data_IF_862128414864
#
_entry.id   IF_862128414864
#
_cell.length_a   1.000
_cell.length_b   1.000
_cell.length_c   1.000
_cell.angle_alpha   90.00
_cell.angle_beta   90.00
_cell.angle_gamma   90.00
#
_symmetry.space_group_name_H-M   'P 1'
#
loop_
_entity.id
_entity.type
_entity.pdbx_description
1 polymer ?
#
# COMPACT_ATOMS: atom_id res chain seq x y z
N UNK A 1 24.77 8.90 -0.16
CA UNK A 1 24.19 9.38 0.81
C UNK A 1 22.95 9.87 0.46
N UNK A 2 21.86 9.49 1.36
CA UNK A 2 20.29 10.26 1.30
C UNK A 2 20.35 11.50 1.96
N UNK A 3 20.01 12.84 1.10
CA UNK A 3 20.32 14.25 1.40
C UNK A 3 18.64 14.36 2.90
N UNK A 4 19.12 14.28 3.74
CA UNK A 4 18.30 14.89 5.10
C UNK A 4 17.55 15.80 4.69
N UNK A 5 15.93 15.50 5.02
CA UNK A 5 15.12 17.07 4.70
C UNK A 5 14.43 17.13 6.18
N UNK A 6 14.23 18.93 6.69
CA UNK A 6 13.33 19.30 7.24
C UNK A 6 12.16 19.16 6.93
N UNK A 7 11.45 17.87 7.97
CA UNK A 7 9.98 18.06 7.75
C UNK A 7 9.26 18.79 8.65
N UNK A 8 7.87 19.00 8.76
CA UNK A 8 7.12 19.78 9.66
C UNK A 8 5.76 19.27 9.95
N UNK A 9 5.41 19.15 11.64
CA UNK A 9 4.37 18.85 11.61
C UNK A 9 3.55 19.77 12.58
N UNK A 10 2.27 19.98 12.23
CA UNK A 10 1.39 21.98 12.42
C UNK A 10 0.23 21.00 13.08
N UNK A 11 -0.60 21.33 14.24
CA UNK A 11 -1.79 20.91 14.20
C UNK A 11 -2.32 22.34 14.20
N UNK A 12 -3.54 22.12 13.79
CA UNK A 12 -4.31 23.60 13.98
C UNK A 12 -5.68 22.78 14.78
N UNK A 13 -6.21 23.38 15.67
CA UNK A 13 -7.05 23.39 16.80
C UNK A 13 -8.03 24.46 16.53
N UNK A 14 -9.58 23.90 17.03
CA UNK A 14 -10.59 24.83 17.58
C UNK A 14 -10.84 25.84 18.17
N UNK A 15 -11.03 26.66 17.94
CA UNK A 15 -11.56 28.20 19.61
C UNK A 15 -13.08 27.35 19.77
N UNK A 16 -13.40 26.55 19.25
CA UNK A 16 -15.16 26.02 19.07
C UNK A 16 -15.28 25.01 19.95
N UNK A 17 -14.24 23.91 19.51
CA UNK A 17 -14.02 22.72 19.68
C UNK A 17 -12.98 21.61 20.52
N UNK A 18 -13.13 21.23 21.10
CA UNK A 18 -11.56 20.13 21.16
C UNK A 18 -11.04 19.08 20.20
N UNK A 19 -11.64 19.37 19.16
CA UNK A 19 -11.55 18.77 17.89
C UNK A 19 -10.10 19.41 17.17
N UNK A 20 -9.09 18.54 16.24
CA UNK A 20 -7.79 19.20 16.00
C UNK A 20 -7.48 18.34 14.99
N UNK A 21 -7.00 19.18 13.70
CA UNK A 21 -6.59 18.95 12.04
C UNK A 21 -4.67 18.71 12.15
N UNK A 22 -4.32 17.50 12.36
CA UNK A 22 -3.04 17.08 11.92
C UNK A 22 -2.67 17.10 10.85
N UNK A 23 -1.42 17.73 10.33
CA UNK A 23 -0.65 17.41 9.51
C UNK A 23 0.39 17.79 9.29
N UNK A 24 1.49 17.30 8.15
CA UNK A 24 2.77 17.87 7.70
C UNK A 24 3.28 18.70 6.84
N UNK A 25 3.91 19.12 6.19
CA UNK A 25 4.89 19.92 5.29
C UNK A 25 6.58 19.93 5.35
N UNK A 26 6.99 19.75 3.68
CA UNK A 26 8.53 20.14 3.72
C UNK A 26 8.60 21.75 3.80
N UNK A 27 7.37 22.34 2.99
CA UNK A 27 7.37 23.51 2.91
C UNK A 27 7.51 24.99 4.22
N UNK A 28 6.96 26.15 4.30
CA UNK A 28 6.87 26.66 5.30
C UNK A 28 5.30 26.37 6.30
N UNK A 29 5.40 26.56 7.25
CA UNK A 29 3.82 26.38 7.79
C UNK A 29 3.23 27.67 7.32
N UNK A 30 3.91 28.84 6.74
CA UNK A 30 2.98 30.10 6.39
C UNK A 30 2.52 29.73 5.34
N UNK A 31 3.41 28.90 4.26
CA UNK A 31 2.95 28.14 2.75
C UNK A 31 2.05 27.33 3.03
N UNK A 32 2.03 26.38 3.44
CA UNK A 32 1.15 25.26 4.04
C UNK A 32 -0.54 26.01 4.09
N UNK A 33 -0.50 26.73 5.13
CA UNK A 33 -1.39 27.44 5.82
C UNK A 33 -2.45 28.42 4.57
N UNK A 34 -1.47 29.18 3.70
CA UNK A 34 -1.93 29.60 2.38
C UNK A 34 -2.98 28.86 2.24
N UNK A 35 -1.96 27.54 1.84
CA UNK A 35 -2.85 26.45 1.43
C UNK A 35 -3.99 26.17 1.89
N UNK A 36 -3.74 26.06 2.78
CA UNK A 36 -5.58 25.84 3.39
C UNK A 36 -6.30 26.82 3.23
N UNK A 37 -6.12 28.19 3.83
CA UNK A 37 -7.12 29.17 3.45
C UNK A 37 -7.50 29.58 1.98
N UNK A 38 -6.28 29.04 1.04
CA UNK A 38 -7.27 29.15 -0.52
C UNK A 38 -8.08 27.83 -0.75
N UNK A 39 -7.95 26.60 0.10
CA UNK A 39 -9.33 25.61 -0.01
C UNK A 39 -10.04 25.66 0.69
N UNK A 40 -10.13 26.66 1.52
CA UNK A 40 -11.44 26.94 2.55
C UNK A 40 -12.04 27.68 1.89
N UNK A 41 -11.30 28.78 0.95
CA UNK A 41 -12.12 30.03 0.25
C UNK A 41 -12.70 28.94 -1.13
N UNK A 42 -12.43 27.73 -1.54
CA UNK A 42 -13.11 27.17 -2.23
C UNK A 42 -14.03 26.44 -2.10
N UNK A 43 -14.35 25.67 -0.71
CA UNK A 43 -15.07 24.97 -0.04
C UNK A 43 -16.51 25.85 0.30
N UNK A 44 -16.16 27.36 0.47
CA UNK A 44 -17.38 27.95 0.44
C UNK A 44 -18.29 29.06 -0.30
N UNK A 45 -17.15 28.17 -1.95
CA UNK A 45 -18.00 28.49 -2.61
C UNK A 45 -18.57 27.37 -3.54
N UNK A 46 -18.67 26.28 -2.71
CA UNK A 46 -19.32 24.72 -3.22
C UNK A 46 -18.45 24.19 -3.77
N UNK A 47 -17.27 24.49 -4.16
CA UNK A 47 -15.86 23.88 -5.38
C UNK A 47 -15.47 22.58 -4.75
N UNK A 48 -15.60 22.37 -3.20
CA UNK A 48 -14.43 21.34 -2.37
C UNK A 48 -15.57 20.75 -1.31
N UNK A 49 -14.68 19.86 -0.74
CA UNK A 49 -15.33 19.11 0.35
C UNK A 49 -14.56 20.11 1.84
N UNK A 50 -15.15 20.01 3.03
CA UNK A 50 -14.93 20.47 4.12
C UNK A 50 -13.40 20.67 4.94
N UNK A 51 -13.27 21.41 4.83
CA UNK A 51 -11.94 21.10 5.12
C UNK A 51 -11.41 23.05 6.39
N UNK A 52 -11.16 22.86 7.27
CA UNK A 52 -11.05 24.24 8.05
C UNK A 52 -10.83 23.85 9.81
N UNK A 53 -9.71 23.62 10.26
CA UNK A 53 -8.75 23.63 11.72
C UNK A 53 -8.63 25.39 11.58
N UNK A 54 -8.49 25.79 12.60
CA UNK A 54 -7.85 27.38 13.01
C UNK A 54 -7.76 27.24 14.61
N UNK A 55 -7.10 27.88 15.39
CA UNK A 55 -5.11 28.02 15.45
C UNK A 55 -3.69 27.36 15.39
N UNK A 56 -2.97 27.75 15.62
CA UNK A 56 -1.51 27.06 15.12
C UNK A 56 -0.82 26.14 16.65
N UNK A 57 0.03 25.54 16.21
CA UNK A 57 1.20 24.63 16.76
C UNK A 57 2.23 24.19 15.64
N UNK A 58 3.35 24.16 16.57
CA UNK A 58 4.73 23.83 15.64
C UNK A 58 5.59 22.76 15.94
N UNK A 59 6.00 21.48 15.52
CA UNK A 59 7.13 21.32 15.69
C UNK A 59 7.51 20.01 14.70
N UNK A 60 9.33 20.35 14.48
CA UNK A 60 10.03 19.92 13.22
C UNK A 60 11.18 18.83 13.91
N UNK A 61 11.11 18.20 12.58
CA UNK A 61 11.53 16.67 12.92
C UNK A 61 12.51 16.59 11.34
N UNK A 62 14.14 15.91 11.72
CA UNK A 62 14.59 15.64 10.71
C UNK A 62 14.34 14.48 10.25
N UNK A 63 13.72 14.45 8.70
CA UNK A 63 13.43 13.17 8.06
C UNK A 63 14.09 12.49 6.62
N UNK A 64 14.20 11.58 6.51
CA UNK A 64 14.57 10.97 5.12
C UNK A 64 13.92 10.86 4.02
N UNK A 65 12.87 11.09 4.45
CA UNK A 65 11.61 11.25 3.05
C UNK A 65 10.72 11.57 3.48
N UNK A 66 9.50 11.44 2.49
CA UNK A 66 7.69 11.96 2.79
C UNK A 66 7.31 11.06 3.70
N UNK A 67 7.92 9.69 3.12
CA UNK A 67 6.97 8.16 4.02
C UNK A 67 7.00 8.44 5.53
N UNK A 68 8.90 8.72 6.29
CA UNK A 68 9.32 9.14 7.33
C UNK A 68 7.78 10.15 7.80
N UNK A 69 7.77 11.42 6.86
CA UNK A 69 7.53 12.27 7.44
C UNK A 69 5.95 11.98 7.88
N UNK A 70 4.78 11.37 6.94
CA UNK A 70 3.71 10.75 6.80
C UNK A 70 3.32 9.71 8.21
N UNK A 71 4.39 9.42 8.35
CA UNK A 71 4.36 7.87 9.64
C UNK A 71 4.42 9.15 11.16
N UNK A 72 4.96 10.13 11.02
CA UNK A 72 5.21 11.12 12.88
C UNK A 72 3.75 11.69 12.38
N UNK A 73 3.21 11.97 11.02
CA UNK A 73 1.77 12.53 11.42
C UNK A 73 0.76 11.41 11.66
N UNK A 74 0.81 10.30 11.40
CA UNK A 74 -0.11 9.02 11.77
C UNK A 74 -0.31 8.78 13.06
N UNK A 75 1.10 8.76 13.17
CA UNK A 75 1.08 8.87 14.79
C UNK A 75 0.54 9.89 15.86
N UNK A 76 0.57 11.12 15.48
CA UNK A 76 0.11 12.14 16.03
C UNK A 76 -1.42 11.92 16.17
N UNK A 77 -1.84 11.57 14.84
CA UNK A 77 -3.41 11.57 14.53
C UNK A 77 -4.11 10.46 15.48
N UNK A 78 -3.13 9.38 15.69
CA UNK A 78 -3.57 8.58 16.51
C UNK A 78 -3.78 8.58 18.12
N UNK A 79 -2.59 10.01 18.59
CA UNK A 79 -2.41 10.10 19.62
C UNK A 79 -4.20 11.52 20.29
N UNK A 80 -4.56 12.18 18.99
CA UNK A 80 -5.31 12.84 19.56
C UNK A 80 -6.77 12.56 19.18
N UNK A 81 -7.58 13.76 19.44
CA UNK A 81 -8.82 13.76 19.35
C UNK A 81 -8.89 13.98 17.80
N UNK A 82 -8.86 13.30 16.65
CA UNK A 82 -8.37 14.45 15.53
C UNK A 82 -9.15 13.96 14.12
N UNK A 83 -9.38 15.30 13.99
CA UNK A 83 -10.62 15.02 12.62
C UNK A 83 -10.40 14.76 11.27
N UNK A 84 -8.86 14.85 11.19
CA UNK A 84 -8.52 13.97 9.79
C UNK A 84 -9.33 12.73 9.05
N UNK A 85 -10.11 12.91 8.33
CA UNK A 85 -10.68 12.33 7.20
C UNK A 85 -9.92 10.91 6.83
N UNK A 86 -8.64 11.14 6.57
CA UNK A 86 -7.76 10.31 5.68
C UNK A 86 -6.63 10.10 6.06
N UNK A 87 -6.30 8.68 6.16
CA UNK A 87 -5.07 8.49 6.71
C UNK A 87 -3.85 9.25 6.15
N UNK A 88 -2.73 9.25 6.52
CA UNK A 88 -1.59 10.12 5.88
C UNK A 88 -1.23 8.96 5.27
N UNK A 89 -0.63 7.89 6.01
CA UNK A 89 0.18 6.26 5.06
C UNK A 89 -1.11 5.50 4.70
N UNK A 90 -0.58 5.05 3.29
CA UNK A 90 -2.10 3.79 2.95
C UNK A 90 -0.85 2.46 3.06
N UNK A 91 -0.96 1.78 4.17
CA UNK A 91 -0.57 0.63 4.25
C UNK A 91 -0.93 -0.26 2.87
N UNK A 92 -0.70 -0.01 2.02
CA UNK A 92 -1.38 -1.14 0.76
C UNK A 92 -1.63 -3.00 1.25
N UNK A 93 -0.84 -3.46 2.26
CA UNK A 93 -1.19 -4.44 2.53
C UNK A 93 -2.41 -4.83 3.32
N UNK A 94 -2.60 -3.96 4.40
CA UNK A 94 -3.72 -3.86 5.15
C UNK A 94 -4.78 -3.19 4.48
N UNK A 95 -4.70 -2.35 3.42
CA UNK A 95 -5.92 -1.91 2.63
C UNK A 95 -6.37 -3.40 1.97
N UNK A 96 -5.74 -3.95 1.30
CA UNK A 96 -5.86 -4.88 0.57
C UNK A 96 -6.19 -5.74 1.38
N UNK A 97 -5.84 -6.27 2.58
CA UNK A 97 -6.97 -7.48 3.59
C UNK A 97 -8.03 -6.93 3.40
N UNK A 98 -8.12 -5.58 4.12
CA UNK A 98 -9.42 -5.14 5.13
C UNK A 98 -10.07 -4.85 3.81
N UNK A 99 -9.88 -4.61 2.66
CA UNK A 99 -10.66 -4.80 1.48
C UNK A 99 -11.70 -6.23 1.34
N UNK A 100 -10.56 -7.42 1.26
CA UNK A 100 -11.17 -8.49 0.92
C UNK A 100 -12.07 -9.02 2.26
N UNK A 101 -11.92 -8.66 3.31
CA UNK A 101 -12.40 -9.15 4.07
C UNK A 101 -14.09 -8.48 4.31
N UNK A 102 -14.21 -6.64 4.28
CA UNK A 102 -15.27 -6.43 3.90
C UNK A 102 -15.81 -6.77 2.45
N UNK A 103 -15.37 -7.25 1.54
CA UNK A 103 -16.05 -7.81 0.37
C UNK A 103 -16.16 -9.54 0.22
N UNK A 104 -15.91 -9.71 1.30
CA UNK A 104 -15.56 -11.52 0.65
C UNK A 104 -16.82 -12.16 0.46
N UNK A 105 -17.90 -12.10 1.02
CA UNK A 105 -19.67 -12.45 0.73
C UNK A 105 -19.49 -12.07 -1.29
N UNK A 106 -19.63 -10.82 -1.22
CA UNK A 106 -19.71 -10.22 -2.63
C UNK A 106 -18.80 -10.80 -3.68
N UNK A 107 -17.29 -11.29 -3.69
CA UNK A 107 -16.89 -11.63 -4.33
C UNK A 107 -17.31 -13.15 -4.07
N UNK A 108 -17.63 -14.14 -2.92
CA UNK A 108 -18.18 -15.51 -2.94
C UNK A 108 -19.28 -15.40 -3.79
N UNK A 109 -20.31 -14.66 -4.01
CA UNK A 109 -21.55 -14.82 -4.27
C UNK A 109 -21.15 -14.45 -6.22
N UNK A 110 -19.97 -13.70 -6.45
CA UNK A 110 -19.78 -13.15 -8.07
C UNK A 110 -19.28 -14.63 -8.40
N UNK A 111 -18.43 -15.42 -7.84
CA UNK A 111 -17.49 -16.72 -8.44
C UNK A 111 -18.61 -17.57 -8.42
N UNK A 112 -19.61 -17.65 -7.45
CA UNK A 112 -20.49 -19.15 -8.07
C UNK A 112 -21.70 -18.71 -8.86
N UNK A 113 -22.19 -17.26 -8.73
CA UNK A 113 -23.05 -16.89 -10.18
C UNK A 113 -22.04 -16.87 -11.62
N UNK A 114 -20.79 -17.24 -11.38
CA UNK A 114 -19.94 -16.96 -12.92
C UNK A 114 -19.20 -18.34 -12.50
N UNK A 115 -19.26 -19.17 -12.13
CA UNK A 115 -18.80 -20.24 -11.88
C UNK A 115 -18.60 -21.20 -13.41
N UNK A 116 -19.34 -21.24 -14.17
CA UNK A 116 -19.74 -22.05 -15.58
C UNK A 116 -18.46 -21.01 -16.53
N UNK A 117 -19.22 -19.89 -16.93
CA UNK A 117 -18.13 -18.43 -17.27
C UNK A 117 -16.99 -18.61 -16.93
N UNK A 118 -16.37 -18.86 -16.15
CA UNK A 118 -15.05 -19.12 -15.29
C UNK A 118 -14.43 -20.53 -15.71
N UNK A 119 -15.08 -21.65 -15.65
CA UNK A 119 -14.60 -23.05 -16.03
C UNK A 119 -14.32 -22.64 -17.36
N UNK A 120 -15.45 -22.57 -18.05
CA UNK A 120 -14.95 -22.38 -19.65
C UNK A 120 -14.26 -21.46 -20.48
N UNK A 121 -13.69 -20.03 -19.81
CA UNK A 121 -12.59 -19.71 -20.18
C UNK A 121 -11.66 -19.92 -20.20
N UNK A 122 -11.67 -20.78 -18.75
CA UNK A 122 -10.48 -21.39 -18.08
C UNK A 122 -10.08 -23.00 -19.34
N UNK A 123 -10.58 -23.52 -19.72
CA UNK A 123 -10.95 -24.39 -20.33
C UNK A 123 -10.48 -24.13 -22.07
N UNK A 124 -11.06 -23.20 -22.35
CA UNK A 124 -10.91 -22.64 -23.70
C UNK A 124 -9.20 -21.91 -23.89
N UNK A 125 -8.98 -21.50 -22.73
CA UNK A 125 -7.44 -21.17 -22.37
C UNK A 125 -6.55 -22.37 -22.24
N UNK A 126 -6.87 -23.17 -21.63
CA UNK A 126 -5.69 -24.15 -20.97
C UNK A 126 -5.78 -25.06 -22.72
N UNK A 127 -6.99 -25.30 -23.57
CA UNK A 127 -6.79 -25.70 -24.80
C UNK A 127 -6.00 -25.21 -26.20
N UNK A 128 -6.23 -23.89 -25.72
CA UNK A 128 -5.69 -22.80 -26.89
C UNK A 128 -4.21 -22.58 -26.74
N UNK A 129 -3.27 -23.02 -25.63
CA UNK A 129 -2.12 -22.77 -24.71
C UNK A 129 -1.50 -24.36 -24.56
N UNK A 130 -2.29 -25.03 -24.64
CA UNK A 130 -1.95 -26.45 -24.38
C UNK A 130 -0.46 -27.11 -24.52
N UNK A 131 -0.10 -26.96 -26.12
CA UNK A 131 1.66 -26.87 -26.12
C UNK A 131 2.45 -26.08 -25.52
N UNK A 132 2.09 -24.39 -25.50
CA UNK A 132 2.52 -23.59 -24.88
C UNK A 132 3.07 -23.84 -23.22
N UNK A 133 2.20 -24.38 -22.34
CA UNK A 133 1.86 -25.27 -21.17
C UNK A 133 2.69 -25.93 -20.83
N UNK A 134 2.68 -27.13 -21.83
CA UNK A 134 3.11 -28.72 -22.27
C UNK A 134 5.06 -28.12 -22.90
N UNK A 135 5.37 -27.18 -23.11
CA UNK A 135 6.68 -26.98 -23.57
C UNK A 135 7.40 -26.15 -22.07
N UNK A 136 6.92 -25.56 -21.94
CA UNK A 136 7.18 -24.41 -20.67
C UNK A 136 7.28 -25.85 -19.29
N UNK A 137 6.41 -26.52 -19.04
CA UNK A 137 6.36 -27.59 -18.19
C UNK A 137 7.58 -28.48 -18.31
N UNK A 138 7.86 -28.98 -19.11
CA UNK A 138 8.87 -30.00 -19.49
C UNK A 138 10.14 -29.23 -20.38
N UNK A 139 10.73 -27.88 -20.27
CA UNK A 139 11.38 -27.05 -20.43
C UNK A 139 12.57 -27.65 -19.27
N UNK A 140 13.84 -28.16 -19.88
CA UNK A 140 14.85 -28.49 -18.82
C UNK A 140 15.58 -27.03 -18.41
N UNK A 141 15.73 -26.80 -17.37
CA UNK A 141 16.54 -26.08 -16.24
C UNK A 141 17.86 -26.92 -15.71
N UNK A 142 18.83 -26.40 -15.38
CA UNK A 142 20.76 -26.54 -14.62
C UNK A 142 20.14 -25.76 -13.52
N UNK A 143 20.73 -26.46 -12.93
CA UNK A 143 20.59 -25.94 -11.13
C UNK A 143 22.51 -26.03 -10.89
N UNK A 144 22.75 -25.25 -10.23
CA UNK A 144 24.12 -24.84 -9.36
C UNK A 144 24.63 -25.88 -8.41
N UNK A 145 23.80 -26.92 -8.32
CA UNK A 145 23.80 -27.63 -7.03
C UNK A 145 24.40 -29.07 -8.12
N UNK A 146 24.87 -28.40 -9.49
CA UNK A 146 24.44 -29.67 -10.60
C UNK A 146 24.01 -30.22 -10.78
N UNK A 147 22.32 -30.16 -10.57
CA UNK A 147 21.47 -31.14 -10.84
C UNK A 147 20.73 -30.57 -12.20
N UNK A 148 19.77 -30.95 -12.79
CA UNK A 148 18.61 -30.67 -13.81
C UNK A 148 17.59 -30.44 -12.98
N UNK A 149 16.56 -30.15 -13.53
CA UNK A 149 15.34 -29.83 -13.33
C UNK A 149 14.15 -29.78 -14.43
N UNK A 150 13.01 -29.85 -14.13
CA UNK A 150 11.82 -29.16 -15.34
C UNK A 150 10.89 -28.12 -14.30
N UNK A 151 9.98 -27.52 -14.82
CA UNK A 151 8.99 -25.96 -14.38
C UNK A 151 7.99 -27.13 -13.73
N UNK A 152 7.75 -28.23 -14.70
CA UNK A 152 7.51 -29.29 -13.40
C UNK A 152 7.70 -29.69 -11.79
N UNK A 153 8.86 -30.16 -12.09
CA UNK A 153 9.77 -30.74 -11.09
C UNK A 153 10.48 -29.94 -9.99
N UNK A 154 10.18 -28.25 -10.21
CA UNK A 154 11.65 -27.51 -9.68
C UNK A 154 11.15 -27.68 -8.14
N UNK A 155 9.93 -27.92 -7.61
CA UNK A 155 9.48 -27.74 -6.27
C UNK A 155 10.16 -29.21 -5.53
N UNK A 156 10.47 -30.16 -6.53
CA UNK A 156 10.82 -31.20 -5.52
C UNK A 156 11.85 -31.46 -5.56
N UNK A 157 13.17 -30.76 -6.90
CA UNK A 157 14.05 -30.88 -6.91
C UNK A 157 15.08 -29.65 -5.63
N UNK A 158 14.06 -28.55 -5.08
CA UNK A 158 15.57 -27.78 -4.05
C UNK A 158 14.65 -28.47 -2.75
N UNK A 159 13.62 -29.38 -2.82
CA UNK A 159 13.78 -30.46 -1.52
C UNK A 159 14.65 -31.52 -1.25
N UNK A 160 15.33 -31.93 -2.86
CA UNK A 160 16.23 -32.87 -2.42
C UNK A 160 17.00 -32.91 -1.71
N UNK A 161 17.78 -33.93 -1.21
CA UNK A 161 18.86 -34.12 0.03
C UNK A 161 19.97 -33.46 -0.28
N UNK A 162 20.52 -33.20 -1.66
CA UNK A 162 21.34 -33.06 -2.76
C UNK A 162 21.45 -31.53 -2.92
N UNK A 163 20.39 -30.84 -3.06
CA UNK A 163 20.32 -29.14 -3.74
C UNK A 163 20.52 -28.78 -1.68
N UNK A 164 19.50 -29.45 -0.76
CA UNK A 164 19.71 -28.85 0.33
C UNK A 164 21.29 -28.92 0.93
N UNK A 165 21.99 -29.96 0.81
CA UNK A 165 23.22 -29.87 0.99
C UNK A 165 24.10 -29.08 0.89
N UNK A 166 24.14 -28.81 -0.91
CA UNK A 166 24.77 -27.85 -1.68
C UNK A 166 24.21 -26.15 -0.61
N UNK A 167 23.02 -25.87 -0.55
CA UNK A 167 22.63 -24.47 -0.49
C UNK A 167 23.20 -24.21 1.13
N UNK A 168 23.20 -25.52 2.13
CA UNK A 168 24.08 -25.08 3.66
C UNK A 168 25.60 -25.43 3.76
N UNK A 169 26.15 -25.76 1.86
CA UNK A 169 27.59 -25.20 1.99
C UNK A 169 28.36 -24.12 1.02
N UNK A 170 27.13 -23.09 1.20
CA UNK A 170 27.28 -21.58 0.74
C UNK A 170 27.24 -20.57 1.65
#
# INVERSE_FOLDING_TARGET
MSDIKIGRIYKIVSTQSDHVYVGSTFNTIRDRFHGHKKAYSKWAKGKHCEIAIYPCFKQEYQVVDRTHLEAYEQLWISKLTCVNKNNPIRIDKLSKKAYYENNKDKIHQYREKNKEKISEKRQQYLERNKEKISETKNTKMNCDCGGKYTNASKAEHFKTKKHIKWQSSQ
#
